data_IF_071529237617
#
_entry.id   IF_071529237617
#
_cell.length_a   1.000
_cell.length_b   1.000
_cell.length_c   1.000
_cell.angle_alpha   90.00
_cell.angle_beta   90.00
_cell.angle_gamma   90.00
#
_symmetry.space_group_name_H-M   'P 1'
#
loop_
_entity.id
_entity.type
_entity.pdbx_description
1 polymer ?
#
# COMPACT_ATOMS: atom_id res chain seq x y z
N UNK A 1 19.41 1.08 -4.69
CA UNK A 1 17.38 1.52 -4.84
C UNK A 1 17.26 2.34 -3.48
N UNK A 2 16.57 3.05 -3.64
CA UNK A 2 16.22 4.08 -2.47
C UNK A 2 14.64 3.72 -2.29
N UNK A 3 14.07 3.53 -0.85
CA UNK A 3 12.95 3.82 -0.88
C UNK A 3 12.18 4.85 -1.47
N UNK A 4 10.97 4.44 -2.23
CA UNK A 4 10.12 5.88 -2.35
C UNK A 4 8.47 5.69 -2.47
N UNK A 5 8.21 6.55 -1.20
CA UNK A 5 7.34 6.66 -0.51
C UNK A 5 5.64 6.67 -1.89
N UNK A 6 6.01 7.47 -2.93
CA UNK A 6 5.03 7.44 -3.91
C UNK A 6 4.96 5.95 -4.69
N UNK A 7 6.04 5.66 -4.83
CA UNK A 7 5.91 4.03 -5.84
C UNK A 7 5.03 3.08 -4.24
N UNK A 8 5.57 2.82 -3.30
CA UNK A 8 4.58 2.54 -2.39
C UNK A 8 3.42 2.30 -2.73
N UNK A 9 2.99 4.25 -2.28
CA UNK A 9 1.48 4.17 -2.57
C UNK A 9 0.76 3.75 -3.67
N UNK A 10 1.26 3.56 -5.17
CA UNK A 10 0.55 3.74 -6.05
C UNK A 10 0.73 2.00 -6.52
N UNK A 11 1.56 1.37 -6.30
CA UNK A 11 1.19 0.36 -5.42
C UNK A 11 0.11 -0.41 -4.74
N UNK A 12 0.28 0.04 -3.42
CA UNK A 12 -1.19 -0.27 -2.51
C UNK A 12 -2.77 0.12 -3.59
N UNK A 13 -2.16 1.59 -3.85
CA UNK A 13 -3.78 1.32 -4.75
C UNK A 13 -3.86 0.16 -6.10
N UNK A 14 -3.28 0.42 -7.19
CA UNK A 14 -3.10 -1.00 -7.66
C UNK A 14 -3.45 -2.09 -7.38
N UNK A 15 -3.08 -2.58 -5.74
CA UNK A 15 -3.30 -4.38 -5.19
C UNK A 15 -4.67 -4.03 -5.15
N UNK A 16 -5.01 -2.30 -4.53
CA UNK A 16 -6.98 -2.32 -3.75
C UNK A 16 -7.40 -2.22 -5.17
N UNK A 17 -7.08 -1.60 -6.28
CA UNK A 17 -8.27 -1.41 -7.72
C UNK A 17 -8.12 -3.31 -8.41
N UNK A 18 -7.23 -4.07 -8.55
CA UNK A 18 -7.38 -5.69 -8.69
C UNK A 18 -8.08 -5.99 -8.15
N UNK A 19 -8.20 -5.68 -6.66
CA UNK A 19 -9.37 -6.14 -6.00
C UNK A 19 -10.83 -6.06 -6.01
N UNK A 20 -10.91 -4.88 -6.68
CA UNK A 20 -12.02 -3.99 -6.99
C UNK A 20 -12.54 -3.44 -5.58
N UNK A 21 -12.07 -3.34 -4.84
CA UNK A 21 -11.83 -2.50 -3.54
C UNK A 21 -12.64 -1.00 -2.98
N UNK A 22 -13.22 -0.34 -2.82
CA UNK A 22 -12.75 1.30 -2.63
C UNK A 22 -11.42 1.33 -1.27
N UNK A 23 -11.47 2.80 -1.60
CA UNK A 23 -10.78 2.87 -0.09
C UNK A 23 -11.30 2.68 1.16
N UNK A 24 -12.27 3.73 1.39
CA UNK A 24 -13.11 3.25 2.55
C UNK A 24 -12.90 1.70 2.95
N UNK A 25 -13.32 0.30 1.85
CA UNK A 25 -13.32 -0.94 2.41
C UNK A 25 -11.88 -1.51 2.96
N UNK A 26 -10.90 -1.37 2.15
CA UNK A 26 -9.69 -1.47 2.44
C UNK A 26 -9.12 -0.90 3.85
N UNK A 27 -9.73 0.36 3.63
CA UNK A 27 -9.37 0.76 5.47
C UNK A 27 -10.03 0.54 6.28
N UNK A 28 -11.01 0.19 6.28
CA UNK A 28 -11.84 -0.37 7.22
C UNK A 28 -11.04 -2.04 7.31
N UNK A 29 -11.10 -2.73 7.15
CA UNK A 29 -10.28 -4.30 6.65
C UNK A 29 -8.98 -3.53 7.38
N UNK A 30 -8.24 -3.21 6.80
CA UNK A 30 -6.97 -2.68 7.89
C UNK A 30 -7.23 -2.40 8.60
N UNK A 31 -8.00 -1.79 9.13
CA UNK A 31 -8.14 -1.12 10.85
C UNK A 31 -7.41 0.25 10.74
N UNK A 32 -7.14 1.11 9.71
CA UNK A 32 -6.68 2.59 9.23
C UNK A 32 -7.88 3.37 9.19
N UNK A 33 -7.52 4.93 8.99
CA UNK A 33 -8.65 5.82 8.80
C UNK A 33 -8.32 5.90 7.11
N UNK A 34 -9.56 6.28 6.70
CA UNK A 34 -9.61 6.47 5.01
C UNK A 34 -8.62 7.05 4.25
N UNK A 35 -9.05 9.05 5.44
CA UNK A 35 -7.89 9.36 5.01
C UNK A 35 -6.63 9.50 5.17
N UNK A 36 -6.18 8.36 6.31
CA UNK A 36 -4.48 7.67 6.59
C UNK A 36 -4.58 6.73 5.17
N UNK A 37 -5.14 5.82 4.58
CA UNK A 37 -5.11 5.41 3.43
C UNK A 37 -4.88 6.19 2.24
N UNK A 38 -5.78 6.98 2.20
CA UNK A 38 -6.00 8.11 0.69
C UNK A 38 -4.11 8.88 1.19
N UNK A 39 -3.44 9.39 1.94
CA UNK A 39 -2.38 9.93 1.89
C UNK A 39 -1.16 9.13 1.80
N UNK A 40 -1.18 7.72 2.25
CA UNK A 40 -0.67 7.12 1.74
C UNK A 40 -0.69 6.62 0.40
N UNK A 41 -1.84 6.32 -0.13
CA UNK A 41 -1.59 5.84 -2.03
C UNK A 41 -1.36 7.13 -2.78
N UNK A 42 -1.40 8.34 -2.35
CA UNK A 42 -0.74 9.20 -2.89
C UNK A 42 0.45 9.83 -2.93
N UNK A 43 0.93 9.08 -1.95
CA UNK A 43 2.79 9.38 -1.41
C UNK A 43 2.68 10.89 -0.55
N UNK A 44 2.06 10.83 0.33
CA UNK A 44 2.17 12.18 1.14
C UNK A 44 2.77 12.01 2.10
N UNK A 45 2.08 10.55 2.65
CA UNK A 45 2.73 9.93 3.79
C UNK A 45 3.12 8.44 3.83
N UNK A 46 3.79 8.39 4.67
CA UNK A 46 4.87 7.05 4.56
C UNK A 46 3.91 6.28 5.71
N UNK A 47 3.82 4.88 5.03
CA UNK A 47 3.23 3.77 6.24
C UNK A 47 4.50 3.25 7.13
N UNK A 48 4.05 3.18 8.40
CA UNK A 48 5.40 2.53 8.97
C UNK A 48 5.26 0.87 8.69
N UNK A 49 5.79 0.00 9.38
CA UNK A 49 5.68 -1.00 9.07
C UNK A 49 4.41 -1.96 9.49
N UNK A 50 4.05 -1.60 10.87
CA UNK A 50 2.55 -1.96 11.28
C UNK A 50 1.40 -1.45 10.34
N UNK A 51 1.28 -0.30 9.61
CA UNK A 51 0.09 -0.01 8.80
C UNK A 51 0.31 -1.07 7.44
N UNK A 52 2.04 -1.35 6.97
CA UNK A 52 1.62 -2.29 6.08
C UNK A 52 1.42 -3.49 6.02
N UNK A 53 1.69 -3.96 7.35
CA UNK A 53 1.24 -5.15 7.96
C UNK A 53 -0.04 -5.51 7.95
N UNK A 54 -1.00 -4.11 8.27
CA UNK A 54 -2.74 -4.34 8.53
C UNK A 54 -3.06 -4.66 6.83
N UNK A 55 -2.39 -3.13 5.89
CA UNK A 55 -2.63 -3.21 4.51
C UNK A 55 -3.04 -4.31 4.00
N UNK A 56 -1.05 -4.95 4.08
CA UNK A 56 -1.13 -6.70 3.18
C UNK A 56 -1.77 -7.43 3.75
N UNK A 57 -2.57 -7.53 4.75
CA UNK A 57 -3.36 -8.96 5.48
C UNK A 57 -4.51 -8.13 4.79
N UNK A 58 -5.16 -6.91 4.91
CA UNK A 58 -6.48 -6.75 4.31
C UNK A 58 -6.54 -6.75 2.44
N UNK A 59 -5.33 -7.05 2.38
CA UNK A 59 -5.24 -7.35 0.80
C UNK A 59 -4.80 -8.89 0.62
N UNK A 60 -5.05 -9.70 1.22
CA UNK A 60 -4.51 -10.83 1.57
C UNK A 60 -3.64 -11.60 0.97
N UNK A 61 -2.35 -10.55 1.52
CA UNK A 61 -1.46 -10.55 0.99
C UNK A 61 -0.67 -10.78 2.39
N UNK A 62 1.11 -11.67 2.38
CA UNK A 62 1.65 -11.35 3.14
C UNK A 62 2.58 -10.45 3.20
N UNK A 63 2.93 -9.56 4.36
CA UNK A 63 3.66 -8.27 4.41
C UNK A 63 5.08 -8.33 3.46
N UNK A 64 5.78 -9.36 3.27
CA UNK A 64 6.89 -9.97 2.29
C UNK A 64 6.08 -9.43 0.99
N UNK A 65 5.16 -9.98 0.62
CA UNK A 65 4.60 -9.58 -1.00
C UNK A 65 4.39 -8.60 -1.28
N UNK A 66 3.90 -7.94 0.29
CA UNK A 66 3.57 -6.25 -0.53
C UNK A 66 4.56 -6.05 -0.64
N UNK A 67 5.56 -5.57 0.32
CA UNK A 67 7.26 -5.11 -0.02
C UNK A 67 7.72 -5.34 -1.41
N UNK A 68 8.04 -6.86 -1.67
CA UNK A 68 8.34 -7.44 -2.50
C UNK A 68 7.76 -6.46 -4.09
N UNK A 69 6.01 -6.31 -4.07
CA UNK A 69 5.83 -5.29 -5.50
C UNK A 69 6.15 -4.37 -4.95
N UNK A 70 6.23 -3.66 -3.86
CA UNK A 70 6.64 -1.73 -4.00
C UNK A 70 8.52 -2.07 -4.42
N UNK A 71 9.04 -3.01 -3.92
CA UNK A 71 10.68 -3.25 -4.83
C UNK A 71 10.13 -3.08 -5.94
N UNK A 72 9.77 -4.14 -7.09
CA UNK A 72 9.75 -4.36 -7.79
C UNK A 72 8.97 -3.13 -9.12
N UNK A 73 8.40 -2.53 -7.96
CA UNK A 73 7.34 -0.95 -8.97
C UNK A 73 8.97 -0.20 -8.61
N UNK A 74 9.47 -0.02 -7.73
CA UNK A 74 10.78 1.22 -7.55
C UNK A 74 12.15 0.72 -8.52
N UNK A 75 12.37 -0.66 -8.56
CA UNK A 75 13.68 -1.52 -9.45
C UNK A 75 13.02 -0.82 -11.03
N UNK A 76 11.95 -0.53 -11.48
CA UNK A 76 11.27 -0.81 -12.75
C UNK A 76 11.36 0.90 -13.16
N UNK A 77 10.98 2.01 -12.06
CA UNK A 77 11.66 3.16 -12.82
C UNK A 77 12.73 3.52 -12.87
N UNK A 78 13.63 3.01 -12.27
CA UNK A 78 15.39 3.00 -13.25
C UNK A 78 15.84 2.38 -13.89
#
# INVERSE_FOLDING_TARGET
MHYDQIAAGRVIRKLRNQKHMTQELLSGFAGIARSHLSMIENGTKQANMETLWRIADALELTPSQLVAAIEKEIAQQN
#
